data_IF_958300367997
#
_entry.id   IF_958300367997
#
_cell.length_a   1.000
_cell.length_b   1.000
_cell.length_c   1.000
_cell.angle_alpha   90.00
_cell.angle_beta   90.00
_cell.angle_gamma   90.00
#
_symmetry.space_group_name_H-M   'P 1'
#
loop_
_entity.id
_entity.type
_entity.pdbx_description
1 polymer ?
#
# COMPACT_ATOMS: atom_id res chain seq x y z
N UNK A 1 -19.02 7.98 2.05
CA UNK A 1 -18.49 7.20 3.14
C UNK A 1 -18.66 5.72 2.59
N UNK A 2 -18.23 4.81 2.39
CA UNK A 2 -18.46 3.11 1.71
C UNK A 2 -17.75 2.30 3.10
N UNK A 3 -19.04 1.31 3.30
CA UNK A 3 -18.57 0.35 4.41
C UNK A 3 -18.25 -1.08 3.38
N UNK A 4 -17.26 -1.64 3.48
CA UNK A 4 -16.75 -2.56 2.73
C UNK A 4 -17.74 -3.81 3.24
N UNK A 5 -18.67 -4.76 2.22
CA UNK A 5 -19.23 -6.07 2.37
C UNK A 5 -18.53 -6.44 3.26
N UNK A 6 -18.46 -7.92 4.15
CA UNK A 6 -17.66 -8.64 4.68
C UNK A 6 -16.93 -9.67 3.65
N UNK A 7 -17.42 -9.67 2.34
CA UNK A 7 -16.58 -10.54 1.48
C UNK A 7 -15.75 -9.60 0.96
N UNK A 8 -15.82 -8.64 0.66
CA UNK A 8 -14.56 -7.44 0.40
C UNK A 8 -14.36 -7.05 1.38
N UNK A 9 -14.15 -7.36 2.38
CA UNK A 9 -13.82 -6.85 3.65
C UNK A 9 -11.99 -7.66 3.45
N UNK A 10 -11.90 -9.10 3.51
CA UNK A 10 -11.04 -9.49 3.39
C UNK A 10 -9.86 -9.86 2.42
N UNK A 11 -10.58 -9.80 1.38
CA UNK A 11 -10.04 -9.38 -0.19
C UNK A 11 -9.28 -8.49 -0.59
N UNK A 12 -9.97 -6.97 0.09
CA UNK A 12 -9.54 -6.02 0.47
C UNK A 12 -8.18 -5.89 0.92
N UNK A 13 -7.82 -6.95 2.58
CA UNK A 13 -7.06 -6.59 3.00
C UNK A 13 -5.95 -7.84 3.01
N UNK A 14 -6.38 -8.75 2.09
CA UNK A 14 -5.07 -9.52 1.68
C UNK A 14 -4.40 -9.13 0.50
N UNK A 15 -5.12 -8.42 -0.79
CA UNK A 15 -4.65 -8.38 -1.71
C UNK A 15 -4.17 -6.83 -1.91
N UNK A 16 -2.95 -6.60 -2.06
CA UNK A 16 -2.48 -5.09 -2.60
C UNK A 16 -3.45 -3.98 -3.26
N UNK A 17 -3.45 -4.15 -4.53
CA UNK A 17 -4.67 -3.37 -5.02
C UNK A 17 -5.27 -4.22 -5.67
N UNK A 18 -6.33 -3.65 -6.78
CA UNK A 18 -7.84 -4.29 -6.86
C UNK A 18 -8.86 -2.95 -7.56
N UNK A 19 -9.49 -3.69 -8.01
CA UNK A 19 -11.01 -3.26 -8.23
C UNK A 19 -11.92 -4.31 -8.20
N UNK A 20 -13.29 -3.68 -8.16
CA UNK A 20 -14.24 -4.36 -7.68
C UNK A 20 -15.64 -3.55 -7.90
N UNK A 21 -16.55 -3.96 -8.99
CA UNK A 21 -17.56 -3.62 -8.83
C UNK A 21 -18.84 -3.91 -7.66
N UNK A 22 -19.58 -3.38 -7.10
CA UNK A 22 -20.57 -3.56 -6.56
C UNK A 22 -22.14 -3.01 -7.07
N UNK A 23 -23.19 -3.89 -6.44
CA UNK A 23 -24.30 -3.11 -6.60
C UNK A 23 -25.27 -2.81 -5.23
N UNK A 24 -24.36 -1.48 -4.70
CA UNK A 24 -24.54 -0.90 -3.14
C UNK A 24 -25.79 -0.24 -3.19
N UNK A 25 -26.10 -0.81 -2.06
CA UNK A 25 -26.77 0.33 -1.48
C UNK A 25 -26.56 1.59 -0.78
N UNK A 26 -27.01 2.53 -2.15
CA UNK A 26 -26.80 4.10 -1.68
C UNK A 26 -27.92 5.66 -1.01
N UNK A 27 -28.16 5.85 -1.36
CA UNK A 27 -29.13 6.82 -0.49
C UNK A 27 -30.59 6.66 -1.28
N UNK A 28 -30.53 6.68 -2.46
CA UNK A 28 -31.61 6.54 -3.37
C UNK A 28 -32.40 5.36 -3.77
N UNK A 29 -31.54 4.15 -3.40
CA UNK A 29 -31.81 2.48 -3.62
C UNK A 29 -30.16 1.99 -4.13
N UNK A 30 -30.25 0.93 -4.82
CA UNK A 30 -29.02 0.15 -4.98
C UNK A 30 -28.37 1.02 -6.49
N UNK A 31 -26.99 1.11 -6.60
CA UNK A 31 -26.62 2.06 -7.55
C UNK A 31 -25.28 1.24 -7.95
N UNK A 32 -24.98 1.33 -9.44
CA UNK A 32 -23.68 0.56 -9.82
C UNK A 32 -22.69 1.18 -9.09
N UNK A 33 -21.28 0.43 -8.37
CA UNK A 33 -20.48 1.12 -7.68
C UNK A 33 -18.80 0.39 -7.95
N UNK A 34 -18.43 1.39 -8.13
CA UNK A 34 -16.93 1.28 -8.32
C UNK A 34 -15.67 0.99 -7.18
N UNK A 35 -15.43 -0.24 -6.67
CA UNK A 35 -14.80 -0.09 -5.60
C UNK A 35 -13.13 -0.18 -5.97
N UNK A 36 -12.23 0.72 -5.65
CA UNK A 36 -11.07 1.10 -6.52
C UNK A 36 -9.83 0.82 -4.86
N UNK A 37 -9.10 -0.09 -5.02
CA UNK A 37 -8.15 -0.14 -3.94
C UNK A 37 -6.63 0.16 -4.66
N UNK A 38 -5.62 1.01 -4.20
CA UNK A 38 -4.32 1.27 -4.74
C UNK A 38 -3.40 1.35 -3.89
N UNK A 39 -2.45 2.05 -4.33
CA UNK A 39 -1.15 2.69 -3.53
C UNK A 39 -1.90 4.00 -3.25
N UNK A 40 -1.28 4.78 -1.99
CA UNK A 40 -1.78 5.79 -1.74
C UNK A 40 -1.21 6.54 -2.73
N UNK A 41 0.28 6.78 -3.07
CA UNK A 41 0.26 7.36 -4.53
C UNK A 41 -0.12 7.16 -5.69
N UNK A 42 -0.88 6.46 -6.17
CA UNK A 42 -1.47 6.12 -7.46
C UNK A 42 -3.14 7.16 -7.18
N UNK A 43 -3.64 6.47 -5.97
CA UNK A 43 -4.83 6.99 -5.75
C UNK A 43 -4.69 8.72 -5.73
N UNK A 44 -3.55 9.47 -5.66
CA UNK A 44 -3.44 10.74 -5.25
C UNK A 44 -3.32 11.01 -6.92
N UNK A 45 -2.33 10.47 -7.64
CA UNK A 45 -2.96 10.87 -9.13
C UNK A 45 -3.83 10.65 -10.01
N UNK A 46 -4.87 10.16 -9.29
CA UNK A 46 -6.50 9.80 -9.59
C UNK A 46 -7.08 10.71 -9.29
N UNK A 47 -6.61 12.02 -7.89
CA UNK A 47 -7.38 12.62 -7.04
C UNK A 47 -7.09 14.12 -7.98
N UNK A 48 -5.72 14.15 -8.14
CA UNK A 48 -5.19 14.95 -8.73
C UNK A 48 -5.49 15.15 -10.37
N UNK A 49 -6.35 14.11 -11.10
CA UNK A 49 -7.19 14.17 -12.37
C UNK A 49 -6.01 13.69 -13.29
N UNK A 50 -5.29 12.26 -13.14
CA UNK A 50 -4.93 11.96 -13.80
C UNK A 50 -5.95 11.07 -14.90
N UNK A 51 -5.79 10.79 -16.47
CA UNK A 51 -6.91 10.31 -17.25
C UNK A 51 -7.13 8.96 -16.69
N UNK A 52 -8.98 8.66 -16.50
CA UNK A 52 -8.88 7.38 -16.14
C UNK A 52 -9.57 6.51 -17.71
N UNK A 53 -9.38 5.07 -17.21
CA UNK A 53 -10.14 4.56 -18.66
C UNK A 53 -10.71 2.98 -17.89
N UNK A 54 -11.01 2.76 -18.54
CA UNK A 54 -12.01 1.75 -17.92
C UNK A 54 -12.01 0.24 -18.93
N UNK A 55 -11.74 -0.63 -19.10
CA UNK A 55 -11.33 -2.14 -20.25
C UNK A 55 -12.44 -3.02 -19.88
N UNK A 56 -12.94 -3.40 -20.62
CA UNK A 56 -13.57 -4.64 -20.43
C UNK A 56 -12.71 -5.88 -21.72
N UNK A 57 -12.88 -7.21 -21.11
CA UNK A 57 -12.06 -8.04 -22.11
C UNK A 57 -12.31 -9.82 -21.41
N UNK A 58 -12.67 -10.04 -22.69
CA UNK A 58 -13.06 -11.99 -22.38
C UNK A 58 -11.05 -12.76 -22.38
N UNK A 59 -10.77 -12.96 -21.10
CA UNK A 59 -9.57 -13.82 -21.08
C UNK A 59 -9.77 -15.13 -20.31
N UNK A 60 -9.30 -16.31 -20.89
CA UNK A 60 -10.18 -17.59 -20.34
C UNK A 60 -11.43 -18.01 -19.93
N UNK A 61 -12.56 -17.28 -20.85
CA UNK A 61 -13.76 -17.84 -20.97
C UNK A 61 -14.15 -16.61 -19.51
N UNK A 62 -13.55 -15.93 -18.82
CA UNK A 62 -14.04 -14.96 -17.86
C UNK A 62 -14.22 -13.77 -18.74
N UNK A 63 -15.15 -12.79 -18.02
CA UNK A 63 -15.01 -11.28 -18.25
C UNK A 63 -14.09 -10.76 -17.16
N UNK A 64 -13.18 -9.80 -17.85
CA UNK A 64 -12.34 -9.20 -17.01
C UNK A 64 -12.51 -8.35 -17.07
N UNK A 65 -12.32 -7.28 -16.18
CA UNK A 65 -12.96 -5.48 -16.23
C UNK A 65 -11.72 -4.93 -15.39
N UNK A 66 -10.86 -3.78 -16.07
CA UNK A 66 -9.91 -3.25 -15.59
C UNK A 66 -10.32 -1.85 -15.23
N UNK A 67 -9.29 -1.31 -14.42
CA UNK A 67 -9.44 0.63 -15.30
C UNK A 67 -7.96 0.98 -14.75
N UNK A 68 -8.01 1.58 -15.81
CA UNK A 68 -6.04 2.03 -15.77
C UNK A 68 -6.23 3.47 -15.68
N UNK A 69 -4.98 4.05 -14.67
CA UNK A 69 -5.03 5.57 -14.54
C UNK A 69 -3.42 5.98 -15.21
N UNK A 70 -3.89 6.80 -16.30
CA UNK A 70 -2.32 7.19 -16.69
C UNK A 70 -1.67 8.34 -15.96
N UNK A 71 -0.55 7.09 -14.68
CA UNK A 71 -0.26 8.53 -13.65
C UNK A 71 0.99 8.37 -14.34
N UNK A 72 1.25 7.28 -15.14
CA UNK A 72 2.73 7.59 -16.20
C UNK A 72 2.86 7.81 -17.26
N UNK A 73 3.11 7.93 -17.80
CA UNK A 73 3.42 8.42 -19.61
C UNK A 73 3.46 7.18 -20.66
N UNK A 74 4.65 6.00 -19.41
CA UNK A 74 4.79 5.10 -20.54
C UNK A 74 4.56 3.60 -19.60
N UNK A 75 4.02 4.01 -18.45
CA UNK A 75 3.79 2.66 -17.80
C UNK A 75 2.48 2.79 -17.15
N UNK A 76 1.24 3.24 -17.56
CA UNK A 76 0.31 3.40 -16.44
C UNK A 76 -0.40 2.39 -15.56
N UNK A 77 -0.88 2.63 -14.20
CA UNK A 77 -1.10 1.56 -13.37
C UNK A 77 -2.50 1.19 -13.72
N UNK A 78 -2.59 -0.25 -14.20
CA UNK A 78 -3.80 -0.79 -14.19
C UNK A 78 -4.20 -1.78 -12.75
N UNK A 79 -5.21 -1.45 -12.65
CA UNK A 79 -5.83 -2.63 -11.65
C UNK A 79 -7.29 -3.28 -12.03
N UNK A 80 -7.23 -4.91 -12.51
CA UNK A 80 -8.13 -5.45 -12.99
C UNK A 80 -8.64 -6.46 -11.90
N UNK A 81 -9.66 -7.25 -12.45
CA UNK A 81 -10.52 -8.47 -11.68
C UNK A 81 -11.76 -8.84 -13.08
N UNK A 82 -11.95 -10.19 -12.22
CA UNK A 82 -12.57 -10.62 -13.17
C UNK A 82 -14.30 -10.74 -12.86
N UNK A 83 -15.38 -10.82 -13.51
CA UNK A 83 -16.39 -10.64 -12.73
C UNK A 83 -16.79 -12.34 -12.47
N UNK A 84 -17.12 -12.42 -11.26
CA UNK A 84 -17.30 -13.07 -10.49
C UNK A 84 -19.06 -13.65 -9.74
N UNK A 85 -19.76 -12.35 -9.67
CA UNK A 85 -21.11 -12.78 -9.33
C UNK A 85 -22.02 -11.83 -10.04
N UNK A 86 -23.63 -11.74 -9.51
CA UNK A 86 -24.61 -11.36 -10.55
C UNK A 86 -24.51 -9.85 -9.62
N UNK A 87 -24.12 -9.45 -8.61
CA UNK A 87 -24.27 -7.97 -8.19
C UNK A 87 -23.26 -6.82 -8.82
N UNK A 88 -21.51 -7.87 -9.59
CA UNK A 88 -21.29 -7.49 -10.54
C UNK A 88 -21.44 -7.37 -11.49
N UNK A 89 -22.23 -8.14 -12.16
CA UNK A 89 -22.86 -7.82 -13.49
C UNK A 89 -23.80 -6.93 -13.81
N UNK A 90 -24.64 -6.58 -12.75
CA UNK A 90 -25.74 -5.72 -12.48
C UNK A 90 -25.07 -4.39 -12.74
N UNK A 91 -24.12 -3.99 -11.91
CA UNK A 91 -23.36 -2.93 -11.77
C UNK A 91 -22.56 -2.70 -12.80
N UNK A 92 -21.65 -3.55 -13.53
CA UNK A 92 -20.96 -3.30 -14.92
C UNK A 92 -22.02 -2.86 -15.84
N UNK A 93 -23.20 -3.43 -16.09
CA UNK A 93 -24.20 -2.88 -16.99
C UNK A 93 -24.82 -1.77 -16.57
N UNK A 94 -25.08 -1.20 -15.70
CA UNK A 94 -25.49 0.21 -15.36
C UNK A 94 -23.86 0.95 -15.40
N UNK A 95 -22.54 1.00 -15.30
CA UNK A 95 -21.58 1.45 -15.48
C UNK A 95 -21.28 1.43 -17.08
N UNK A 96 -21.60 0.48 -17.98
CA UNK A 96 -21.32 0.26 -19.07
C UNK A 96 -22.55 1.22 -19.72
N UNK A 97 -23.77 1.32 -19.08
CA UNK A 97 -25.04 1.73 -20.01
C UNK A 97 -24.44 3.55 -20.16
N UNK A 98 -24.02 3.91 -19.07
CA UNK A 98 -23.76 5.73 -18.60
C UNK A 98 -24.31 5.95 -17.64
N UNK A 99 -24.74 5.29 -17.00
CA UNK A 99 -25.52 5.66 -15.48
C UNK A 99 -24.59 5.90 -14.81
N UNK A 100 -24.71 7.19 -13.94
CA UNK A 100 -23.99 8.36 -12.81
C UNK A 100 -23.27 6.94 -12.04
N UNK A 101 -22.18 6.58 -11.59
CA UNK A 101 -21.87 5.54 -10.48
C UNK A 101 -20.92 5.77 -9.96
N UNK A 102 -20.95 5.67 -8.61
CA UNK A 102 -19.79 6.25 -6.96
C UNK A 102 -18.64 5.44 -7.88
N UNK A 103 -17.90 5.92 -7.11
CA UNK A 103 -16.29 5.89 -7.03
C UNK A 103 -15.43 5.81 -6.05
N UNK A 104 -15.49 4.52 -5.17
CA UNK A 104 -14.66 4.90 -3.55
C UNK A 104 -13.46 4.33 -3.60
N UNK A 105 -12.44 5.01 -3.49
CA UNK A 105 -11.07 5.01 -3.62
C UNK A 105 -10.57 4.43 -2.04
N UNK A 106 -10.05 3.56 -1.62
CA UNK A 106 -9.35 2.49 -0.51
C UNK A 106 -7.82 2.28 -1.07
N UNK A 107 -7.45 3.11 0.52
CA UNK A 107 -5.76 3.00 0.42
C UNK A 107 -5.32 1.88 0.72
N UNK A 108 -4.09 1.36 0.73
CA UNK A 108 -3.18 0.19 1.02
C UNK A 108 -3.81 -0.43 2.12
N UNK A 109 -4.57 -0.05 3.08
CA UNK A 109 -5.21 -0.64 4.38
C UNK A 109 -6.41 -0.33 4.60
N UNK A 110 -7.24 -0.73 2.99
CA UNK A 110 -8.42 -0.95 3.09
C UNK A 110 -9.33 0.00 3.14
N UNK A 111 -9.22 1.58 3.85
CA UNK A 111 -9.66 2.88 3.84
C UNK A 111 -10.51 3.47 3.09
N UNK A 112 -11.51 3.86 2.56
CA UNK A 112 -12.05 4.51 2.22
C UNK A 112 -11.65 5.84 2.37
N UNK A 113 -10.90 6.69 1.31
CA UNK A 113 -10.01 7.89 1.58
C UNK A 113 -10.55 8.57 0.64
N UNK A 114 -11.43 8.47 -0.24
CA UNK A 114 -12.42 9.82 -1.16
C UNK A 114 -13.30 8.89 -1.83
N UNK A 115 -14.45 9.61 -2.28
CA UNK A 115 -15.09 9.16 -3.14
C UNK A 115 -15.76 10.48 -4.48
N UNK A 116 -16.09 9.86 -5.58
CA UNK A 116 -16.55 10.87 -6.57
C UNK A 116 -18.08 9.87 -7.20
N UNK A 117 -18.37 11.14 -8.20
CA UNK A 117 -19.53 9.87 -9.17
C UNK A 117 -18.79 10.30 -10.28
N UNK A 118 -18.70 9.03 -11.32
CA UNK A 118 -18.03 8.54 -12.62
C UNK A 118 -19.28 8.51 -13.44
N UNK A 119 -18.98 8.24 -14.99
CA UNK A 119 -19.65 7.08 -15.88
C UNK A 119 -18.63 6.64 -16.87
N UNK A 120 -18.81 5.62 -17.71
CA UNK A 120 -18.52 5.58 -18.92
C UNK A 120 -19.63 4.84 -19.67
N UNK A 121 -19.04 4.98 -20.98
CA UNK A 121 -20.12 4.60 -22.11
C UNK A 121 -19.37 3.55 -22.66
N UNK A 122 -20.09 2.46 -22.95
CA UNK A 122 -19.55 1.13 -24.12
C UNK A 122 -20.36 1.16 -25.02
N UNK A 123 -20.16 0.29 -26.44
CA UNK A 123 -20.93 0.36 -27.43
C UNK A 123 -21.89 -1.12 -26.97
N UNK A 124 -22.98 -1.09 -27.33
CA UNK A 124 -23.68 -2.04 -27.10
C UNK A 124 -23.44 -3.31 -27.10
N UNK A 125 -22.94 -3.81 -28.12
CA UNK A 125 -22.28 -5.07 -28.05
C UNK A 125 -21.53 -5.76 -26.80
N UNK A 126 -21.26 -4.64 -25.96
CA UNK A 126 -20.37 -5.14 -24.39
C UNK A 126 -21.76 -6.00 -23.71
N UNK A 127 -22.89 -5.67 -23.81
CA UNK A 127 -23.97 -6.51 -23.23
C UNK A 127 -24.29 -7.58 -23.65
N UNK A 128 -23.56 -8.37 -24.66
CA UNK A 128 -23.35 -9.48 -24.72
C UNK A 128 -22.38 -10.48 -24.02
N UNK A 129 -21.23 -9.85 -23.68
CA UNK A 129 -20.16 -10.28 -22.87
C UNK A 129 -20.45 -10.29 -21.65
N UNK A 130 -21.68 -8.76 -21.27
CA UNK A 130 -21.51 -9.06 -19.34
C UNK A 130 -22.99 -10.04 -19.19
N UNK A 131 -23.78 -10.83 -20.20
CA UNK A 131 -24.81 -11.32 -20.06
C UNK A 131 -24.42 -12.95 -19.83
N UNK A 132 -22.82 -13.10 -20.50
CA UNK A 132 -22.58 -14.43 -21.10
C UNK A 132 -21.23 -14.39 -19.76
N UNK A 133 -21.14 -13.58 -19.01
CA UNK A 133 -20.21 -13.05 -18.15
C UNK A 133 -20.08 -15.03 -17.33
N UNK A 134 -19.17 -15.69 -17.46
CA UNK A 134 -19.12 -16.94 -16.33
C UNK A 134 -18.82 -16.50 -14.67
N UNK A 135 -19.70 -16.93 -13.85
CA UNK A 135 -19.47 -16.05 -12.94
C UNK A 135 -18.97 -17.25 -11.63
N UNK A 136 -18.45 -17.21 -10.48
CA UNK A 136 -18.16 -17.74 -9.82
C UNK A 136 -16.35 -17.12 -9.36
N UNK A 137 -15.80 -17.77 -7.99
CA UNK A 137 -14.47 -17.24 -7.78
C UNK A 137 -13.37 -17.62 -9.01
N UNK A 138 -12.58 -16.12 -9.40
CA UNK A 138 -11.53 -16.39 -10.23
C UNK A 138 -10.11 -17.30 -10.10
N UNK A 139 -9.59 -17.25 -10.78
CA UNK A 139 -7.88 -18.18 -10.60
C UNK A 139 -7.01 -17.11 -10.85
N UNK A 140 -7.16 -15.88 -10.16
CA UNK A 140 -6.43 -14.59 -11.06
C UNK A 140 -5.12 -14.74 -11.06
N UNK A 141 -4.70 -15.70 -10.13
CA UNK A 141 -3.30 -16.13 -10.59
C UNK A 141 -2.73 -16.92 -11.73
N UNK A 142 -3.89 -17.74 -12.29
CA UNK A 142 -3.84 -18.32 -13.15
C UNK A 142 -4.25 -17.15 -14.82
N UNK A 143 -4.76 -16.40 -14.60
CA UNK A 143 -5.05 -15.50 -15.49
C UNK A 143 -4.01 -14.35 -15.54
N UNK A 144 -2.92 -14.08 -14.60
CA UNK A 144 -2.23 -12.81 -14.35
C UNK A 144 -1.56 -12.25 -15.52
N UNK A 145 -1.20 -13.22 -16.19
CA UNK A 145 0.21 -13.28 -17.07
C UNK A 145 -0.62 -12.52 -18.61
N UNK A 146 -1.47 -13.29 -18.83
CA UNK A 146 -3.05 -12.99 -20.03
C UNK A 146 -3.68 -12.06 -19.89
N UNK A 147 -3.84 -11.28 -18.76
CA UNK A 147 -4.59 -10.38 -18.59
C UNK A 147 -3.66 -8.94 -18.62
N UNK A 148 -2.46 -9.43 -18.11
CA UNK A 148 -1.03 -8.21 -18.10
C UNK A 148 -0.74 -8.17 -19.57
N UNK A 149 -0.93 -8.87 -19.67
CA UNK A 149 -0.16 -9.29 -21.92
C UNK A 149 -1.44 -8.34 -22.85
N UNK A 150 -2.41 -8.40 -22.24
CA UNK A 150 -3.67 -7.56 -22.93
C UNK A 150 -3.86 -6.29 -22.63
N UNK A 151 -3.70 -6.10 -21.50
CA UNK A 151 -3.84 -4.86 -20.78
C UNK A 151 -2.37 -3.54 -21.62
N UNK A 152 -1.22 -4.09 -21.49
CA UNK A 152 0.18 -4.10 -22.40
C UNK A 152 -0.31 -3.88 -23.94
N UNK A 153 -0.51 -4.40 -24.20
CA UNK A 153 -1.06 -4.55 -25.90
C UNK A 153 -2.14 -3.38 -25.77
N UNK A 154 -3.53 -3.25 -24.91
CA UNK A 154 -4.29 -2.14 -24.73
C UNK A 154 -3.74 -0.76 -24.99
N UNK A 155 -2.57 -0.76 -23.80
CA UNK A 155 -1.93 0.40 -23.87
C UNK A 155 -1.15 0.90 -25.27
N UNK A 156 -0.31 -0.10 -25.92
CA UNK A 156 -0.04 0.11 -27.22
C UNK A 156 -0.62 0.19 -28.46
N UNK A 157 -1.74 0.07 -28.06
CA UNK A 157 -3.25 -0.03 -29.27
C UNK A 157 -3.28 -0.67 -29.97
N UNK A 158 -2.84 -2.32 -29.57
CA UNK A 158 -2.73 -3.51 -30.38
C UNK A 158 -3.67 -4.43 -29.93
N UNK A 159 -4.71 -3.89 -29.55
CA UNK A 159 -5.77 -4.70 -29.24
C UNK A 159 -6.57 -5.04 -30.18
N UNK A 160 -7.48 -5.30 -30.33
CA UNK A 160 -8.92 -5.52 -31.58
C UNK A 160 -10.32 -5.67 -30.55
N UNK A 161 -11.21 -4.76 -30.87
CA UNK A 161 -12.52 -4.79 -30.41
C UNK A 161 -13.28 -6.16 -29.86
N UNK A 162 -13.04 -7.08 -30.81
CA UNK A 162 -13.29 -8.49 -30.17
C UNK A 162 -12.06 -9.06 -29.02
N UNK A 163 -11.28 -8.72 -28.80
CA UNK A 163 -10.44 -8.60 -27.32
C UNK A 163 -10.72 -7.72 -26.35
N UNK A 164 -10.64 -6.57 -26.55
CA UNK A 164 -10.55 -5.59 -25.61
C UNK A 164 -11.56 -4.05 -26.04
N UNK A 165 -12.61 -4.10 -25.54
CA UNK A 165 -13.20 -2.86 -25.07
C UNK A 165 -12.83 -1.60 -24.50
N UNK A 166 -12.77 -0.35 -24.24
CA UNK A 166 -11.93 0.58 -23.76
C UNK A 166 -12.97 1.52 -23.25
N UNK A 167 -13.46 2.90 -22.54
CA UNK A 167 -14.32 3.77 -22.40
C UNK A 167 -13.52 4.42 -21.40
N UNK A 168 -13.61 5.65 -21.76
CA UNK A 168 -13.00 6.80 -20.57
C UNK A 168 -14.29 7.35 -19.50
N UNK A 169 -13.07 6.83 -18.55
CA UNK A 169 -13.83 7.22 -16.90
C UNK A 169 -14.36 8.97 -17.03
N UNK A 170 -15.71 9.11 -17.26
CA UNK A 170 -15.87 10.56 -16.96
C UNK A 170 -16.11 11.10 -15.84
N UNK A 171 -15.28 11.77 -14.96
CA UNK A 171 -16.01 12.14 -13.84
C UNK A 171 -17.27 13.34 -13.69
N UNK A 172 -18.03 13.44 -13.13
CA UNK A 172 -19.35 14.08 -13.20
C UNK A 172 -19.51 15.03 -12.00
N UNK A 173 -18.98 14.74 -10.93
CA UNK A 173 -18.43 15.42 -9.63
C UNK A 173 -17.31 15.87 -9.34
N UNK A 174 -17.10 16.19 -8.28
CA UNK A 174 -15.41 16.71 -7.47
C UNK A 174 -15.47 15.33 -6.95
N UNK A 175 -13.76 15.63 -6.47
CA UNK A 175 -13.64 14.89 -5.36
C UNK A 175 -13.78 14.97 -4.20
N UNK A 176 -14.12 13.87 -3.39
CA UNK A 176 -14.99 14.50 -2.17
C UNK A 176 -13.85 13.32 -0.55
N UNK A 177 -13.31 14.04 0.08
CA UNK A 177 -12.46 13.41 0.79
C UNK A 177 -13.40 12.35 1.84
N UNK A 178 -13.00 11.84 2.15
CA UNK A 178 -13.58 11.23 3.73
C UNK A 178 -12.21 10.97 4.76
N UNK A 179 -12.33 11.60 5.77
CA UNK A 179 -12.00 11.50 6.72
C UNK A 179 -11.95 10.94 8.17
N UNK A 180 -11.11 9.68 7.80
CA UNK A 180 -11.11 9.08 9.46
C UNK A 180 -9.91 9.36 9.64
N UNK A 181 -10.19 8.42 11.12
CA UNK A 181 -9.46 8.64 12.48
C UNK A 181 -8.91 7.59 12.58
N UNK A 182 -7.31 7.48 13.21
CA UNK A 182 -7.11 6.11 13.59
C UNK A 182 -7.23 6.64 15.59
N UNK A 183 -6.95 6.10 16.20
CA UNK A 183 -7.24 5.78 17.67
C UNK A 183 -6.26 5.09 18.11
N UNK A 184 -5.25 5.50 18.27
CA UNK A 184 -3.72 4.27 19.19
C UNK A 184 -4.42 3.98 20.35
N UNK A 185 -3.88 3.18 21.10
CA UNK A 185 -3.52 2.13 22.08
C UNK A 185 -3.63 3.47 23.39
N UNK A 186 -2.86 4.37 22.52
CA UNK A 186 -2.34 5.60 23.67
C UNK A 186 -3.54 6.78 23.66
N UNK A 187 -4.63 6.03 22.87
CA UNK A 187 -5.96 7.29 22.97
C UNK A 187 -5.47 8.52 22.17
N UNK A 188 -4.20 8.50 20.94
CA UNK A 188 -3.52 9.22 20.08
C UNK A 188 -4.90 9.28 18.96
N UNK A 189 -5.86 10.66 18.46
CA UNK A 189 -6.10 10.54 17.39
C UNK A 189 -5.46 11.48 16.16
N UNK A 190 -5.56 10.71 15.09
CA UNK A 190 -4.86 10.94 14.15
C UNK A 190 -5.80 10.99 12.73
N UNK A 191 -6.07 12.12 12.33
CA UNK A 191 -7.27 12.43 10.56
C UNK A 191 -5.74 11.39 9.67
N UNK A 192 -6.74 10.50 9.39
CA UNK A 192 -6.06 10.12 7.54
C UNK A 192 -6.81 11.08 6.27
N UNK A 193 -5.86 11.68 5.56
CA UNK A 193 -6.25 12.96 4.72
C UNK A 193 -6.03 12.00 3.69
N UNK A 194 -6.74 11.81 1.78
CA UNK A 194 -5.67 11.60 1.17
C UNK A 194 -5.35 13.15 0.70
N UNK A 195 -6.27 14.34 1.11
CA UNK A 195 -5.60 15.41 0.10
C UNK A 195 -4.38 15.78 1.40
N UNK A 196 -3.82 15.75 2.11
CA UNK A 196 -3.14 15.72 3.36
C UNK A 196 -2.20 16.44 2.20
N UNK A 197 -1.63 17.84 2.61
CA UNK A 197 0.03 18.41 1.75
C UNK A 197 1.13 17.89 3.00
N UNK A 198 0.79 17.52 4.22
CA UNK A 198 1.62 16.34 5.45
C UNK A 198 1.88 15.38 4.71
N UNK A 199 1.98 15.26 3.74
CA UNK A 199 2.35 13.73 2.75
C UNK A 199 3.35 12.83 4.21
N UNK A 200 4.30 13.47 4.29
CA UNK A 200 5.04 12.66 5.33
C UNK A 200 4.65 12.00 6.84
N UNK A 201 3.90 13.12 7.62
CA UNK A 201 3.09 12.83 8.50
C UNK A 201 2.25 12.10 8.44
N UNK A 202 1.23 11.84 7.22
CA UNK A 202 0.64 10.59 6.98
C UNK A 202 0.79 9.65 6.63
N UNK A 203 1.78 9.09 6.10
CA UNK A 203 2.64 8.06 6.14
C UNK A 203 3.26 7.60 7.21
N UNK A 204 4.10 8.58 8.22
CA UNK A 204 4.10 8.13 9.58
C UNK A 204 3.39 7.64 10.35
N UNK A 205 1.80 8.37 10.91
CA UNK A 205 0.78 7.88 11.27
C UNK A 205 0.42 6.28 11.16
N UNK A 206 0.56 6.14 9.53
CA UNK A 206 0.14 5.37 9.30
C UNK A 206 0.72 3.93 9.86
N UNK A 207 1.88 4.19 9.23
CA UNK A 207 2.81 2.96 10.06
C UNK A 207 3.32 2.94 11.93
N UNK A 208 2.53 4.50 12.35
CA UNK A 208 2.51 4.29 14.11
C UNK A 208 1.19 3.24 14.47
N UNK A 209 0.04 3.49 13.51
CA UNK A 209 -1.15 2.83 13.44
C UNK A 209 -1.08 1.33 13.44
N UNK A 210 -0.23 1.10 11.84
CA UNK A 210 -0.14 -0.46 12.05
C UNK A 210 0.38 -1.50 13.03
N UNK A 211 1.72 -0.67 13.26
CA UNK A 211 2.24 -1.23 14.72
C UNK A 211 2.25 -0.80 15.76
N UNK A 212 0.80 0.08 16.12
CA UNK A 212 0.27 0.16 17.55
C UNK A 212 -0.38 -1.33 18.55
N UNK A 213 -0.98 -2.06 17.21
CA UNK A 213 -1.76 -3.44 17.24
C UNK A 213 -1.03 -4.16 18.11
N UNK A 214 0.45 -3.98 17.69
CA UNK A 214 1.91 -5.53 18.32
C UNK A 214 2.02 -5.09 19.52
N UNK A 215 1.73 -3.84 20.14
CA UNK A 215 2.42 -3.54 21.91
C UNK A 215 1.79 -2.43 22.31
N UNK A 216 0.57 -2.47 23.43
CA UNK A 216 0.18 -1.19 23.67
C UNK A 216 0.77 -0.11 24.70
N UNK A 217 2.08 -0.30 24.23
CA UNK A 217 3.25 0.47 25.29
C UNK A 217 4.44 0.22 24.45
N UNK A 218 4.31 -0.07 23.59
CA UNK A 218 5.61 -0.77 22.32
C UNK A 218 6.46 0.28 21.77
N UNK A 219 5.15 0.97 21.20
CA UNK A 219 5.77 2.05 20.33
C UNK A 219 5.77 3.38 20.17
N UNK A 220 6.82 3.88 19.64
CA UNK A 220 7.33 5.15 19.87
C UNK A 220 7.14 5.95 18.88
N UNK A 221 6.72 7.29 18.44
CA UNK A 221 6.47 8.35 17.66
C UNK A 221 7.45 8.93 18.18
N UNK A 222 8.41 9.44 16.92
CA UNK A 222 9.38 10.50 17.17
C UNK A 222 10.40 10.66 18.71
N UNK A 223 11.22 9.86 19.30
CA UNK A 223 11.69 9.52 19.87
C UNK A 223 12.79 10.10 19.66
N UNK A 224 13.22 10.76 20.58
CA UNK A 224 14.68 11.55 20.99
C UNK A 224 15.71 11.51 21.69
N UNK A 225 16.98 12.42 21.01
CA UNK A 225 18.25 11.60 21.59
C UNK A 225 19.24 12.92 21.89
N UNK A 226 20.00 12.58 23.18
CA UNK A 226 20.82 13.97 23.30
C UNK A 226 21.89 14.30 21.93
N UNK A 227 21.62 15.49 21.66
CA UNK A 227 22.72 16.46 20.61
C UNK A 227 23.29 17.56 21.25
N UNK A 228 24.53 17.86 21.10
CA UNK A 228 24.87 19.04 21.98
C UNK A 228 23.94 19.66 23.07
N UNK A 229 23.43 21.20 22.76
CA UNK A 229 22.46 21.38 24.28
C UNK A 229 21.43 21.23 24.10
N UNK A 230 20.84 20.23 22.80
CA UNK A 230 19.47 20.02 23.35
C UNK A 230 19.40 18.86 22.70
N UNK A 231 18.06 18.37 21.68
CA UNK A 231 17.71 16.91 21.12
C UNK A 231 17.60 17.17 20.13
N UNK A 232 17.44 15.75 19.41
CA UNK A 232 17.52 15.10 18.01
C UNK A 232 16.13 14.16 18.04
N UNK A 233 15.99 14.07 16.53
CA UNK A 233 14.93 12.40 16.72
C UNK A 233 16.55 11.35 16.52
N UNK A 234 15.69 10.71 17.41
CA UNK A 234 16.29 9.17 16.82
C UNK A 234 15.77 8.32 15.34
N UNK A 235 14.82 8.47 15.21
CA UNK A 235 14.26 7.91 13.74
C UNK A 235 13.23 8.05 14.28
N UNK A 236 11.73 8.24 12.97
CA UNK A 236 10.34 8.51 13.22
C UNK A 236 9.71 7.59 14.01
N UNK A 237 9.63 6.46 14.04
CA UNK A 237 9.45 4.94 14.55
C UNK A 237 9.87 4.32 15.33
N UNK A 238 9.92 4.10 16.68
CA UNK A 238 10.96 2.81 17.30
C UNK A 238 9.92 2.09 18.00
N UNK A 239 10.44 1.19 17.88
CA UNK A 239 9.44 -0.63 18.75
C UNK A 239 10.54 -0.88 19.54
N UNK A 240 10.24 -1.44 20.60
CA UNK A 240 11.59 -2.25 21.64
C UNK A 240 11.05 -3.31 22.40
N UNK A 241 11.64 -4.54 22.50
CA UNK A 241 10.99 -5.58 23.05
C UNK A 241 12.79 -6.47 23.85
N UNK A 242 12.13 -7.11 24.51
CA UNK A 242 13.22 -8.30 24.47
C UNK A 242 14.02 -8.88 23.70
N UNK A 243 13.43 -8.86 22.41
CA UNK A 243 14.62 -10.08 21.63
C UNK A 243 14.65 -9.12 20.48
N UNK A 244 14.49 -7.62 20.63
CA UNK A 244 15.43 -6.38 20.06
C UNK A 244 14.57 -5.34 19.49
N UNK A 245 14.85 -4.49 18.85
CA UNK A 245 14.48 -2.97 18.58
C UNK A 245 14.16 -2.86 17.14
N UNK A 246 13.25 -2.70 16.61
CA UNK A 246 12.79 -1.91 15.28
C UNK A 246 12.70 -0.37 15.20
N UNK A 247 13.38 -0.09 14.41
CA UNK A 247 13.71 1.49 13.58
C UNK A 247 13.39 1.66 12.25
N UNK A 248 12.02 2.60 12.15
CA UNK A 248 11.37 2.75 11.10
C UNK A 248 11.81 4.43 10.91
N UNK A 249 12.68 4.31 9.55
CA UNK A 249 12.41 5.71 8.85
C UNK A 249 11.93 6.23 7.83
N UNK A 250 10.59 6.61 8.02
CA UNK A 250 9.76 6.97 6.59
C UNK A 250 10.19 7.75 5.83
N UNK A 251 9.63 8.05 4.53
CA UNK A 251 10.31 8.77 3.36
C UNK A 251 8.95 8.63 2.86
N UNK A 252 8.54 10.14 2.80
CA UNK A 252 7.01 10.33 1.75
C UNK A 252 7.65 11.03 0.53
N UNK A 253 6.83 10.92 -0.59
CA UNK A 253 6.83 12.10 -1.38
C UNK A 253 5.98 13.07 -1.77
N UNK A 254 6.08 14.01 -2.00
CA UNK A 254 5.45 15.40 -1.86
C UNK A 254 4.76 15.62 -3.13
N UNK A 255 3.46 14.81 -3.74
CA UNK A 255 3.09 14.89 -4.98
C UNK A 255 1.72 16.37 -4.78
N UNK A 256 1.39 16.65 -3.60
CA UNK A 256 0.06 17.49 -3.57
C UNK A 256 1.08 18.91 -3.52
N UNK A 257 1.93 19.56 -2.75
CA UNK A 257 3.18 20.16 -3.11
C UNK A 257 3.53 20.67 -4.82
N UNK A 258 3.78 19.80 -5.68
CA UNK A 258 4.04 19.90 -6.64
C UNK A 258 3.03 20.84 -7.37
N UNK A 259 3.45 22.06 -8.55
CA UNK A 259 2.57 22.34 -9.37
C UNK A 259 1.95 21.52 -10.76
N UNK A 260 2.64 20.67 -10.95
CA UNK A 260 2.37 19.35 -11.83
C UNK A 260 2.16 17.93 -11.07
N UNK A 261 1.22 16.86 -12.20
CA UNK A 261 1.59 15.79 -11.74
C UNK A 261 3.26 15.39 -12.19
N UNK A 262 3.96 15.05 -11.18
CA UNK A 262 4.90 14.36 -11.17
C UNK A 262 4.98 13.22 -12.09
N UNK A 263 6.47 13.24 -12.88
CA UNK A 263 6.87 12.10 -13.36
C UNK A 263 7.11 11.29 -12.16
N UNK A 264 6.79 9.71 -13.04
CA UNK A 264 7.06 8.58 -12.21
C UNK A 264 9.11 8.65 -12.33
N UNK A 265 9.48 8.68 -13.37
CA UNK A 265 11.36 8.67 -13.29
C UNK A 265 11.31 9.75 -12.26
N UNK A 266 11.14 10.74 -11.88
CA UNK A 266 11.59 12.09 -11.26
C UNK A 266 11.30 11.61 -9.51
N UNK A 267 10.11 10.99 -9.67
CA UNK A 267 9.79 10.43 -8.37
C UNK A 267 10.42 9.19 -8.18
N UNK A 268 11.10 7.83 -8.92
CA UNK A 268 12.10 7.12 -8.73
C UNK A 268 13.45 7.60 -8.08
N UNK A 269 13.76 8.74 -9.08
CA UNK A 269 15.11 9.24 -8.25
C UNK A 269 14.76 9.68 -7.20
N UNK A 270 13.82 10.21 -6.79
CA UNK A 270 14.12 10.93 -5.80
C UNK A 270 13.38 10.22 -4.06
N UNK A 271 12.65 8.86 -4.78
CA UNK A 271 12.78 8.01 -3.89
C UNK A 271 14.33 7.32 -3.20
N UNK A 272 15.28 6.84 -4.82
CA UNK A 272 16.99 6.61 -4.41
C UNK A 272 17.49 7.74 -3.34
N UNK A 273 16.82 8.73 -3.59
CA UNK A 273 18.02 9.46 -2.79
C UNK A 273 17.50 9.85 -1.22
N UNK A 274 16.05 9.36 -0.74
CA UNK A 274 15.77 9.26 0.27
C UNK A 274 15.72 8.08 1.00
N UNK A 275 15.96 7.16 0.25
CA UNK A 275 16.33 5.66 0.89
C UNK A 275 18.31 5.52 1.40
N UNK A 276 18.81 5.99 0.35
CA UNK A 276 20.51 6.81 0.97
C UNK A 276 20.28 7.55 2.27
N UNK A 277 19.23 8.25 2.55
CA UNK A 277 19.44 9.25 3.55
C UNK A 277 18.69 8.52 4.53
N UNK A 278 17.79 7.76 4.48
CA UNK A 278 17.53 6.73 6.06
C UNK A 278 18.20 5.89 6.34
N UNK A 279 18.93 5.34 5.64
CA UNK A 279 19.88 4.34 5.58
C UNK A 279 21.23 5.12 6.37
N UNK A 280 21.50 6.41 5.98
CA UNK A 280 22.77 7.14 6.45
C UNK A 280 22.45 7.16 7.98
N UNK A 281 20.91 7.58 8.22
CA UNK A 281 20.37 7.88 9.70
C UNK A 281 20.15 7.30 10.49
N UNK A 282 19.19 5.60 10.06
CA UNK A 282 19.30 4.48 10.83
C UNK A 282 20.55 3.99 11.62
N UNK A 283 21.91 4.12 10.13
CA UNK A 283 22.96 3.70 10.69
C UNK A 283 23.40 4.31 11.85
N UNK A 284 23.50 6.12 11.58
CA UNK A 284 23.64 6.47 12.79
C UNK A 284 23.03 6.55 14.04
N UNK A 285 21.32 5.54 13.82
CA UNK A 285 20.68 5.91 15.18
C UNK A 285 21.24 4.41 15.91
N UNK A 286 21.64 3.77 14.98
CA UNK A 286 22.07 2.23 15.98
C UNK A 286 22.62 2.45 16.30
N UNK A 287 23.62 3.00 16.09
CA UNK A 287 25.40 3.17 16.33
C UNK A 287 24.87 4.15 17.87
N UNK A 288 23.72 5.06 18.00
CA UNK A 288 24.17 5.98 19.15
C UNK A 288 23.22 4.69 20.15
N UNK A 289 22.79 3.86 19.65
CA UNK A 289 21.68 3.00 20.67
C UNK A 289 22.66 2.12 21.39
N UNK A 290 23.80 1.87 20.46
CA UNK A 290 25.33 1.12 21.02
C UNK A 290 25.88 1.52 21.76
N UNK A 291 26.00 2.94 22.29
CA UNK A 291 26.58 4.04 22.97
C UNK A 291 26.12 4.28 23.98
N UNK A 292 24.76 3.51 24.32
CA UNK A 292 24.25 3.71 25.77
C UNK A 292 23.68 5.30 25.46
N UNK A 293 23.03 5.87 24.31
CA UNK A 293 22.59 7.21 24.46
C UNK A 293 21.20 6.86 25.09
N UNK A 294 20.83 7.78 26.03
CA UNK A 294 19.35 7.68 27.08
C UNK A 294 18.21 8.11 25.51
N UNK A 295 17.45 7.89 25.59
CA UNK A 295 16.08 8.15 24.35
C UNK A 295 15.05 8.73 24.97
N UNK A 296 14.25 9.45 24.85
CA UNK A 296 12.87 9.94 25.42
C UNK A 296 11.95 10.00 24.51
N UNK A 297 10.50 10.10 24.72
CA UNK A 297 9.72 10.51 24.26
C UNK A 297 10.00 12.28 23.89
N UNK A 298 8.94 12.88 22.79
CA UNK A 298 9.27 14.13 22.59
C UNK A 298 8.86 15.12 24.17
N UNK A 299 8.03 14.77 24.77
CA UNK A 299 7.15 14.64 26.14
C UNK A 299 8.57 14.98 27.57
N UNK A 300 10.07 14.25 26.79
CA UNK A 300 11.04 13.59 28.25
C UNK A 300 11.06 12.72 28.94
N UNK A 301 9.99 11.81 28.49
CA UNK A 301 9.51 10.81 29.45
C UNK A 301 10.57 9.36 29.06
N UNK A 302 11.18 8.98 29.35
CA UNK A 302 12.56 7.98 29.50
C UNK A 302 12.02 6.75 28.44
N UNK A 303 12.51 6.38 27.53
CA UNK A 303 11.80 5.07 26.74
C UNK A 303 13.09 4.13 27.09
N UNK A 304 12.79 3.05 27.72
CA UNK A 304 13.71 1.68 27.63
C UNK A 304 13.96 1.02 26.77
N UNK A 305 14.98 0.57 25.75
CA UNK A 305 15.13 0.29 24.78
C UNK A 305 15.98 -1.04 24.56
N UNK A 306 15.65 -1.88 24.35
CA UNK A 306 16.85 -3.21 24.08
C UNK A 306 17.57 -2.82 23.17
N UNK A 307 19.39 -3.38 23.55
CA UNK A 307 20.35 -2.98 22.96
C UNK A 307 21.31 -3.93 22.86
N UNK A 308 20.89 -4.96 23.41
CA UNK A 308 21.75 -6.06 23.29
C UNK A 308 21.53 -7.42 22.05
N UNK A 309 19.85 -7.40 21.19
CA UNK A 309 20.19 -7.89 20.37
C UNK A 309 20.27 -7.41 18.90
N UNK A 310 20.70 -7.76 17.99
CA UNK A 310 20.35 -7.20 16.92
C UNK A 310 19.08 -6.18 16.32
N UNK A 311 19.46 -4.87 16.04
CA UNK A 311 18.16 -4.31 15.82
C UNK A 311 17.52 -4.08 14.32
N UNK A 312 16.61 -4.28 14.02
CA UNK A 312 15.57 -4.26 12.56
C UNK A 312 15.80 -2.68 12.40
N UNK A 313 16.16 -2.48 11.31
CA UNK A 313 16.12 -0.94 10.21
C UNK A 313 15.15 -1.11 9.39
N UNK A 314 14.31 -0.23 9.36
CA UNK A 314 13.07 -0.18 7.96
C UNK A 314 13.35 1.30 7.52
N UNK A 315 13.29 1.26 6.09
CA UNK A 315 13.72 2.50 5.54
C UNK A 315 11.62 1.95 4.73
N UNK A 316 10.93 2.70 5.11
CA UNK A 316 9.73 3.26 4.98
C UNK A 316 9.32 3.97 3.95
N UNK A 317 9.28 3.14 2.38
CA UNK A 317 8.88 4.25 1.35
C UNK A 317 7.87 4.38 0.80
N UNK A 318 6.89 4.95 -0.32
CA UNK A 318 5.70 5.19 -0.51
C UNK A 318 5.53 4.02 -1.25
N UNK A 319 6.26 3.52 -2.02
CA UNK A 319 5.80 2.63 -2.99
C UNK A 319 7.10 1.92 -3.80
N UNK A 320 6.97 0.16 -4.00
CA UNK A 320 7.88 -0.49 -4.39
C UNK A 320 8.35 0.00 -5.72
N UNK A 321 7.46 0.33 -6.52
CA UNK A 321 7.25 0.66 -8.07
C UNK A 321 8.73 1.67 -8.57
N UNK A 322 8.52 2.30 -7.81
CA UNK A 322 9.78 3.73 -7.67
C UNK A 322 10.91 3.26 -7.60
N UNK A 323 11.09 2.09 -6.86
CA UNK A 323 12.75 1.49 -6.87
C UNK A 323 13.19 0.83 -8.13
N UNK A 324 13.99 1.87 -9.02
CA UNK A 324 15.06 1.79 -10.10
C UNK A 324 16.36 1.21 -9.29
N UNK A 325 16.98 0.37 -10.57
CA UNK A 325 17.84 -0.58 -10.10
C UNK A 325 18.00 -1.21 -8.70
N UNK A 326 17.38 -2.22 -8.53
CA UNK A 326 17.20 -3.08 -7.89
C UNK A 326 18.56 -3.67 -7.08
N UNK A 327 19.31 -3.67 -8.13
CA UNK A 327 20.39 -4.25 -7.83
C UNK A 327 21.67 -3.45 -6.60
N UNK A 328 21.44 -2.13 -6.72
CA UNK A 328 21.96 -0.92 -5.86
C UNK A 328 21.62 -1.67 -4.52
N UNK A 329 20.00 -2.26 -4.09
CA UNK A 329 20.18 -2.82 -3.02
C UNK A 329 20.38 -4.03 -2.35
N UNK A 330 21.20 -4.80 -3.05
CA UNK A 330 21.39 -6.29 -3.35
C UNK A 330 22.18 -6.61 -2.13
N UNK A 331 22.89 -7.48 -2.33
CA UNK A 331 24.18 -8.25 -1.12
C UNK A 331 25.28 -7.62 -1.05
N UNK A 332 25.55 -6.67 -1.77
CA UNK A 332 26.98 -5.98 -1.42
C UNK A 332 26.31 -4.91 0.37
N UNK A 333 25.54 -4.28 -0.49
CA UNK A 333 24.49 -3.19 0.14
C UNK A 333 24.25 -3.68 1.62
N UNK A 334 23.52 -5.11 1.56
CA UNK A 334 23.06 -5.60 2.88
C UNK A 334 23.80 -5.56 3.58
N UNK A 335 25.19 -6.30 3.33
CA UNK A 335 26.16 -6.92 4.14
C UNK A 335 26.90 -5.44 4.85
N UNK A 336 26.95 -4.61 3.59
CA UNK A 336 27.91 -3.27 4.47
C UNK A 336 27.31 -2.75 5.47
N UNK A 337 25.90 -3.02 5.59
CA UNK A 337 24.95 -2.47 6.48
C UNK A 337 25.30 -2.99 7.77
N UNK A 338 25.12 -4.35 7.34
CA UNK A 338 24.84 -5.34 8.72
C UNK A 338 26.87 -5.52 9.43
N UNK A 339 28.00 -4.97 8.77
CA UNK A 339 28.98 -4.89 9.01
C UNK A 339 29.26 -3.60 9.96
N UNK A 340 28.77 -2.67 9.39
CA UNK A 340 28.67 -1.33 10.11
C UNK A 340 27.48 -1.37 11.30
N UNK A 341 26.45 -1.96 11.61
CA UNK A 341 25.36 -1.46 12.50
C UNK A 341 25.22 -3.08 13.23
N UNK A 342 25.42 -3.75 12.60
CA UNK A 342 25.29 -5.90 13.34
C UNK A 342 23.92 -5.84 13.49
N UNK A 343 22.90 -4.97 13.15
CA UNK A 343 21.08 -5.12 12.80
C UNK A 343 21.10 -5.68 11.13
N UNK A 344 19.68 -5.86 11.13
CA UNK A 344 19.32 -6.31 9.63
C UNK A 344 18.73 -4.63 9.08
N UNK A 345 18.43 -4.45 7.90
CA UNK A 345 18.19 -3.70 7.13
C UNK A 345 16.89 -4.08 5.89
N UNK A 346 16.05 -3.84 6.04
CA UNK A 346 14.48 -3.64 5.34
C UNK A 346 14.06 -2.66 4.19
N UNK A 347 14.02 -2.71 3.49
CA UNK A 347 13.31 -1.90 2.34
C UNK A 347 11.50 -2.34 2.65
N UNK A 348 10.52 -1.30 3.11
CA UNK A 348 9.53 -1.71 3.06
C UNK A 348 8.58 -0.66 2.23
N UNK A 349 7.14 -0.94 1.64
CA UNK A 349 6.35 0.39 1.84
C UNK A 349 5.00 -0.41 2.67
N UNK A 350 4.11 0.50 2.78
CA UNK A 350 2.92 0.66 3.83
C UNK A 350 1.98 -0.79 3.44
N UNK A 351 1.91 -1.37 2.21
CA UNK A 351 1.32 -2.66 1.95
C UNK A 351 2.29 -3.72 2.56
N UNK A 352 3.47 -3.92 2.40
CA UNK A 352 4.50 -5.03 3.09
C UNK A 352 4.36 -4.38 4.59
N UNK A 353 4.16 -3.34 5.00
CA UNK A 353 4.17 -2.96 6.39
C UNK A 353 2.84 -3.75 6.92
N UNK A 354 1.79 -3.55 6.58
CA UNK A 354 0.92 -4.34 6.83
C UNK A 354 0.73 -5.98 6.60
N UNK A 355 1.41 -6.38 5.33
CA UNK A 355 1.24 -7.67 5.50
C UNK A 355 2.32 -8.24 6.80
N UNK A 356 3.45 -7.85 6.95
CA UNK A 356 4.10 -8.41 7.88
C UNK A 356 3.59 -7.91 8.90
N UNK A 357 3.04 -6.37 9.24
CA UNK A 357 2.08 -6.96 10.83
C UNK A 357 1.03 -7.86 11.76
N UNK A 358 0.26 -7.87 10.18
CA UNK A 358 -1.26 -9.00 9.47
C UNK A 358 -0.21 -10.63 10.08
N UNK A 359 0.91 -10.76 9.29
CA UNK A 359 1.37 -12.29 9.49
C UNK A 359 2.02 -12.12 11.06
N UNK A 360 2.72 -11.53 11.82
CA UNK A 360 2.58 -11.66 12.59
C UNK A 360 1.70 -11.89 14.44
N UNK A 361 0.32 -10.85 13.74
CA UNK A 361 -0.87 -11.09 14.27
C UNK A 361 -1.45 -12.72 14.74
N UNK A 362 -1.15 -12.94 13.13
CA UNK A 362 -1.20 -14.37 13.20
C UNK A 362 -0.74 -15.27 13.75
N UNK A 363 0.35 -15.01 13.62
CA UNK A 363 1.00 -15.92 14.89
C UNK A 363 1.17 -15.87 16.16
N UNK A 364 0.81 -15.00 16.25
CA UNK A 364 0.66 -14.84 17.80
C UNK A 364 -0.53 -15.58 18.47
N UNK A 365 -2.07 -15.47 17.56
CA UNK A 365 -3.11 -15.62 17.67
C UNK A 365 -3.00 -17.70 18.10
N UNK A 366 -2.15 -17.98 17.31
CA UNK A 366 -1.88 -19.60 17.36
C UNK A 366 -1.13 -20.37 18.62
N UNK A 367 -0.36 -19.34 19.08
CA UNK A 367 0.76 -19.62 20.47
C UNK A 367 0.34 -18.95 21.73
N UNK A 368 0.27 -19.73 22.96
CA UNK A 368 0.39 -18.78 23.86
C UNK A 368 1.52 -18.41 24.25
N UNK A 369 2.60 -18.31 24.15
CA UNK A 369 4.34 -18.12 24.58
C UNK A 369 4.93 -17.09 23.51
N UNK A 370 4.18 -16.77 22.41
CA UNK A 370 4.58 -15.75 21.14
C UNK A 370 3.81 -14.29 21.59
N UNK A 371 4.64 -13.12 21.64
CA UNK A 371 3.82 -12.05 21.72
C UNK A 371 3.96 -11.39 20.28
N UNK A 372 2.92 -10.61 19.93
CA UNK A 372 2.91 -9.59 18.33
C UNK A 372 4.63 -9.22 18.12
N UNK A 373 4.88 -8.62 18.93
CA UNK A 373 6.08 -8.23 18.35
C UNK A 373 7.23 -8.98 18.13
N UNK A 374 7.18 -10.40 19.02
CA UNK A 374 8.01 -11.56 19.15
C UNK A 374 7.99 -12.00 17.54
N UNK A 375 6.49 -12.23 17.15
CA UNK A 375 6.05 -12.72 15.68
C UNK A 375 6.56 -12.25 15.01
N UNK A 376 6.74 -10.48 14.75
CA UNK A 376 7.05 -9.62 14.24
C UNK A 376 8.90 -9.35 13.91
N UNK A 377 9.28 -9.49 14.65
CA UNK A 377 10.79 -10.00 14.68
C UNK A 377 11.03 -10.99 14.40
N UNK A 378 10.41 -12.52 14.41
CA UNK A 378 10.86 -13.48 13.58
C UNK A 378 10.20 -13.01 12.05
N UNK A 379 8.76 -12.67 11.57
CA UNK A 379 9.02 -12.44 10.19
C UNK A 379 10.12 -11.41 9.59
N UNK A 380 10.54 -10.35 10.60
CA UNK A 380 11.52 -9.57 9.88
C UNK A 380 12.69 -10.27 9.11
N UNK A 381 13.02 -11.44 10.65
CA UNK A 381 14.46 -12.54 10.71
C UNK A 381 14.07 -13.06 9.31
N UNK A 382 12.77 -13.47 8.96
CA UNK A 382 12.52 -14.71 7.81
C UNK A 382 12.37 -13.62 6.52
N UNK A 383 12.33 -12.87 6.48
CA UNK A 383 12.19 -11.30 5.36
C UNK A 383 13.65 -11.31 5.20
N UNK A 384 14.63 -11.07 6.30
CA UNK A 384 16.20 -10.96 5.67
C UNK A 384 16.63 -12.08 5.52
N UNK A 385 16.20 -13.23 5.64
CA UNK A 385 16.88 -15.01 4.99
C UNK A 385 16.39 -14.79 3.69
N UNK A 386 15.03 -14.17 3.15
CA UNK A 386 14.79 -14.46 2.40
C UNK A 386 15.29 -13.13 1.19
N UNK A 387 15.63 -12.43 1.37
CA UNK A 387 16.20 -11.14 0.86
C UNK A 387 17.75 -11.27 0.63
N UNK A 388 18.53 -12.24 1.46
CA UNK A 388 19.52 -12.76 0.82
C UNK A 388 19.04 -13.90 -0.24
N UNK A 389 18.49 -14.71 0.00
CA UNK A 389 17.84 -15.84 -1.02
C UNK A 389 17.86 -15.14 -2.56
N UNK A 390 16.91 -13.84 -2.37
CA UNK A 390 16.71 -13.10 -3.61
C UNK A 390 17.77 -11.88 -4.72
N UNK A 391 18.78 -11.94 -3.50
CA UNK A 391 19.94 -11.26 -3.58
C UNK A 391 19.32 -9.77 -3.83
N UNK A 392 18.64 -9.58 -3.37
CA UNK A 392 17.52 -7.78 -3.23
C UNK A 392 16.82 -7.74 -1.83
N UNK A 393 16.79 -6.24 -1.22
CA UNK A 393 15.76 -6.22 -0.25
C UNK A 393 14.08 -5.38 -1.06
N UNK A 394 14.11 -5.79 -2.06
CA UNK A 394 13.03 -5.27 -3.05
C UNK A 394 12.45 -6.84 -3.15
N UNK A 395 11.92 -7.17 -2.18
CA UNK A 395 11.02 -8.28 -2.07
C UNK A 395 9.97 -8.38 -1.46
N UNK A 396 8.25 -8.83 -2.29
CA UNK A 396 7.29 -9.04 -1.99
C UNK A 396 7.15 -10.03 -0.44
N UNK A 397 6.68 -9.83 0.52
CA UNK A 397 6.37 -11.64 1.44
C UNK A 397 5.00 -11.75 0.93
N UNK A 398 4.34 -12.78 0.55
CA UNK A 398 3.10 -13.31 0.68
C UNK A 398 3.33 -14.34 1.13
N UNK A 399 2.83 -14.08 2.70
CA UNK A 399 2.66 -15.34 3.71
C UNK A 399 1.38 -15.66 3.63
N UNK A 400 1.46 -17.07 2.89
CA UNK A 400 0.69 -18.17 2.70
C UNK A 400 0.69 -19.25 4.17
N UNK A 401 -0.12 -18.75 4.87
CA UNK A 401 -0.11 -19.84 5.98
C UNK A 401 -1.02 -21.34 5.40
N UNK A 402 0.07 -22.15 5.18
CA UNK A 402 -0.84 -23.75 4.69
C UNK A 402 -1.98 -24.16 6.27
N UNK A 403 -3.55 -23.83 5.35
CA UNK A 403 -4.36 -24.38 6.49
C UNK A 403 -3.97 -25.91 6.96
#
# INVERSE_FOLDING_TARGET
>A
MHLLASHYQSEFLATPQLIRLDYAKGKDGFEPTLLVKGSTLLLKFMVLGSRLRFHLARVKGRLLYALTAYDDPSKPASLWSVVENEAEVTALRGLASGEPSPIFLFNELALNVAWSTVKASFPSEVNDWISNAKLGKGDCPAIAKEAGDLLERAFDGTTTPDELLSAEIVRIDEWHAVFNHFITSHGSNSPVDLFSRDEGGQQEQLAVWLTDSLHPRGVHHSPQIPKGNGTRELTDILLSHEAGALLIESKALTVFNRDKLPDRTKLAKDVSQHVEKAVRQLRGSIRRLKDGAPVTTRGGSAIDVERSQPAHAVVLIPEFDLIENQENYGLAFIADFMEATGGFIHLLDLAELLRVVQAAEMISRVSENVTPLMALDYCLVKRAEQTRVAGTLCIQVLLRMQE
#
